data_IF_430219158154
#
_entry.id   IF_430219158154
#
_cell.length_a   1.000
_cell.length_b   1.000
_cell.length_c   1.000
_cell.angle_alpha   90.00
_cell.angle_beta   90.00
_cell.angle_gamma   90.00
#
_symmetry.space_group_name_H-M   'P 1'
#
loop_
_entity.id
_entity.type
_entity.pdbx_description
1 polymer ?
#
# COMPACT_ATOMS: atom_id res chain seq x y z
N UNK A 1 -1.15 3.22 -10.63
CA UNK A 1 -1.13 1.36 -10.75
C UNK A 1 0.28 0.88 -10.86
N UNK A 2 1.08 1.34 -11.90
CA UNK A 2 2.51 1.10 -11.95
C UNK A 2 3.59 1.81 -11.38
N UNK A 3 3.01 2.98 -10.93
CA UNK A 3 4.09 3.96 -9.72
C UNK A 3 3.74 3.26 -8.31
N UNK A 4 2.69 2.40 -8.08
CA UNK A 4 2.65 2.15 -6.43
C UNK A 4 3.98 0.73 -6.51
N UNK A 5 3.39 -0.46 -7.87
CA UNK A 5 3.84 -1.40 -7.86
C UNK A 5 5.68 -1.08 -7.43
N UNK A 6 6.47 -0.30 -8.46
CA UNK A 6 7.49 -0.47 -8.53
C UNK A 6 7.92 0.66 -7.35
N UNK A 7 7.12 1.13 -6.78
CA UNK A 7 7.70 2.40 -5.33
C UNK A 7 7.32 0.34 -4.28
N UNK A 8 6.91 -0.26 -4.18
CA UNK A 8 6.56 -1.29 -3.09
C UNK A 8 7.98 -2.33 -3.59
N UNK A 9 7.93 -2.65 -4.66
CA UNK A 9 9.07 -3.70 -5.10
C UNK A 9 10.81 -2.65 -4.70
N UNK A 10 10.89 -1.40 -5.01
CA UNK A 10 12.08 -0.59 -4.48
C UNK A 10 12.13 -0.46 -2.80
N UNK A 11 11.09 -0.77 -2.38
CA UNK A 11 10.51 -1.01 -0.74
C UNK A 11 11.40 -2.12 0.07
N UNK A 12 11.64 -3.26 -1.08
CA UNK A 12 11.83 -4.79 -0.45
C UNK A 12 10.31 -5.22 -0.44
N UNK A 13 9.12 -4.48 -0.32
CA UNK A 13 7.91 -4.93 -0.30
C UNK A 13 6.77 -4.81 -1.06
N UNK A 14 6.53 -5.95 -1.99
CA UNK A 14 5.39 -7.21 -2.51
C UNK A 14 4.09 -6.25 -2.66
N UNK A 15 3.91 -5.15 -3.26
CA UNK A 15 2.37 -5.30 -3.05
C UNK A 15 1.52 -5.93 -4.33
N UNK A 16 0.82 -6.91 -3.96
CA UNK A 16 -0.48 -6.77 -4.57
C UNK A 16 -1.71 -6.25 -5.31
N UNK A 17 -1.87 -7.01 -6.23
CA UNK A 17 -2.60 -6.20 -7.70
C UNK A 17 -3.90 -5.66 -6.89
N UNK A 18 -4.28 -6.63 -6.29
CA UNK A 18 -5.55 -6.32 -5.71
C UNK A 18 -6.03 -5.49 -4.68
N UNK A 19 -4.30 -4.83 -3.90
CA UNK A 19 -4.33 -3.81 -2.83
C UNK A 19 -4.09 -2.68 -3.90
N UNK A 20 -3.19 -2.93 -4.65
CA UNK A 20 -3.03 -1.57 -5.52
C UNK A 20 -3.91 -0.63 -5.96
N UNK A 21 -5.33 -1.85 -6.78
CA UNK A 21 -6.58 -1.38 -7.10
C UNK A 21 -7.58 -1.46 -5.73
N UNK A 22 -7.51 -1.34 -4.41
CA UNK A 22 -8.14 -0.75 -3.57
C UNK A 22 -7.75 0.29 -3.13
N UNK A 23 -6.65 0.77 -2.93
CA UNK A 23 -5.72 1.35 -3.12
C UNK A 23 -6.01 3.08 -3.46
N UNK A 24 -6.63 2.43 -5.34
CA UNK A 24 -7.00 3.34 -6.06
C UNK A 24 -8.56 3.78 -5.82
N UNK A 25 -9.06 2.92 -5.42
CA UNK A 25 -10.88 3.08 -5.52
C UNK A 25 -11.31 3.63 -4.50
N UNK A 26 -10.43 3.90 -3.09
CA UNK A 26 -10.74 4.00 -2.01
C UNK A 26 -10.03 5.19 -1.64
N UNK A 27 -9.10 5.60 -1.82
CA UNK A 27 -8.63 7.08 -1.76
C UNK A 27 -8.53 7.91 -2.74
N UNK A 28 -8.70 8.76 -2.68
CA UNK A 28 -8.68 10.30 -3.71
C UNK A 28 -7.47 10.02 -4.76
N UNK A 29 -7.48 10.27 -5.76
CA UNK A 29 -5.99 10.25 -6.88
C UNK A 29 -4.71 11.10 -6.25
N UNK A 30 -5.16 11.92 -5.69
CA UNK A 30 -4.48 12.79 -4.31
C UNK A 30 -2.77 12.03 -4.16
N UNK A 31 -1.63 12.02 -5.13
CA UNK A 31 -0.48 11.22 -5.17
C UNK A 31 -0.11 11.52 -3.42
N UNK A 32 0.29 12.81 -2.74
CA UNK A 32 0.45 12.65 -1.72
C UNK A 32 -0.11 11.57 -0.67
N UNK A 33 -1.48 12.24 -0.76
CA UNK A 33 -2.03 11.27 0.17
C UNK A 33 -1.80 9.82 0.10
N UNK A 34 -1.44 9.28 -1.21
CA UNK A 34 -1.50 7.73 -1.55
C UNK A 34 -0.15 7.44 -1.18
N UNK A 35 0.96 8.44 -0.99
CA UNK A 35 2.11 8.08 -0.63
C UNK A 35 2.31 7.85 0.83
N UNK A 36 1.77 8.97 1.44
CA UNK A 36 1.98 8.59 2.75
C UNK A 36 1.46 7.10 3.91
N UNK A 37 -0.21 7.40 2.88
CA UNK A 37 -1.07 5.76 3.31
C UNK A 37 -0.05 4.64 3.08
N UNK A 38 0.70 4.85 1.78
CA UNK A 38 2.04 3.25 1.83
C UNK A 38 3.10 3.44 2.68
N UNK A 39 3.46 4.83 3.07
CA UNK A 39 4.85 4.59 3.54
C UNK A 39 4.15 4.18 5.55
N UNK A 40 2.68 4.64 5.95
CA UNK A 40 2.74 3.82 7.36
C UNK A 40 1.84 2.38 7.30
N UNK A 41 1.72 1.97 5.57
CA UNK A 41 1.10 0.82 5.26
C UNK A 41 2.77 0.18 5.61
N UNK A 42 3.77 0.47 5.08
CA UNK A 42 5.12 0.07 4.68
C UNK A 42 5.83 -0.13 6.23
N UNK A 43 5.62 0.60 7.40
CA UNK A 43 6.00 0.57 8.87
C UNK A 43 4.98 -0.35 9.29
N UNK A 44 3.98 -0.65 8.93
CA UNK A 44 3.39 -1.90 9.79
C UNK A 44 3.59 -3.17 9.17
N UNK A 45 3.61 -3.17 7.57
CA UNK A 45 4.18 -4.41 6.65
C UNK A 45 5.59 -4.85 7.66
N UNK A 46 6.23 -3.86 7.77
CA UNK A 46 7.37 -4.57 7.98
C UNK A 46 7.71 -4.88 9.48
N UNK A 47 6.79 -4.06 10.62
CA UNK A 47 6.86 -4.71 12.04
C UNK A 47 6.20 -6.33 12.16
N UNK A 48 5.01 -6.48 10.77
CA UNK A 48 4.65 -7.62 10.95
C UNK A 48 5.12 -8.72 9.59
N UNK A 49 6.17 -8.45 9.25
CA UNK A 49 6.63 -9.44 8.52
C UNK A 49 6.07 -9.93 7.20
N UNK A 50 5.28 -8.87 6.94
CA UNK A 50 4.25 -9.52 5.69
C UNK A 50 4.24 -8.43 4.58
N UNK A 51 3.92 -9.20 3.24
CA UNK A 51 3.20 -8.39 2.25
C UNK A 51 2.00 -7.31 2.04
N UNK A 52 2.22 -5.84 1.48
CA UNK A 52 0.64 -5.35 1.82
C UNK A 52 -0.35 -5.95 0.82
N UNK A 53 -1.27 -6.85 1.56
CA UNK A 53 -2.29 -7.16 1.17
C UNK A 53 -3.79 -6.38 1.26
N UNK A 54 -4.95 -6.52 0.55
CA UNK A 54 -6.25 -6.07 0.88
C UNK A 54 -6.92 -5.91 2.50
N UNK A 55 -6.58 -7.13 3.34
CA UNK A 55 -7.08 -7.17 4.46
C UNK A 55 -5.85 -6.19 5.35
N UNK A 56 -4.70 -6.12 5.36
CA UNK A 56 -3.78 -5.13 5.52
C UNK A 56 -4.15 -3.63 5.38
N UNK A 57 -4.87 -3.61 4.53
CA UNK A 57 -5.30 -2.36 4.13
C UNK A 57 -6.47 -1.92 4.95
N UNK A 58 -7.44 -2.69 4.59
CA UNK A 58 -8.78 -2.57 5.60
C UNK A 58 -8.42 -2.56 7.14
N UNK A 59 -7.81 -3.35 7.55
CA UNK A 59 -7.21 -2.68 8.92
C UNK A 59 -6.50 -1.42 9.47
N UNK A 60 -6.09 -0.52 8.14
CA UNK A 60 -5.37 0.17 8.61
C UNK A 60 -6.26 1.58 8.29
N UNK A 61 -6.74 1.25 7.01
CA UNK A 61 -7.98 2.17 6.68
C UNK A 61 -9.35 2.39 7.32
N UNK A 62 -9.40 1.13 8.52
CA UNK A 62 -10.39 1.22 8.67
C UNK A 62 -10.65 2.28 10.21
#
# INVERSE_FOLDING_TARGET
KAILMHRAEHAGMPLDEAAADYLLRHHSRDLRTLLQTLANLDREALARGRRITVPLLKDVLA
#
